data_IF_669443375690
#
_entry.id   IF_669443375690
#
_cell.length_a   1.000
_cell.length_b   1.000
_cell.length_c   1.000
_cell.angle_alpha   90.00
_cell.angle_beta   90.00
_cell.angle_gamma   90.00
#
_symmetry.space_group_name_H-M   'P 1'
#
loop_
_entity.id
_entity.type
_entity.pdbx_description
1 polymer ?
#
# COMPACT_ATOMS: atom_id res chain seq x y z
N UNK A 1 -48.58 -4.83 -6.01
CA UNK A 1 -47.23 -4.71 -6.44
C UNK A 1 -46.25 -4.27 -5.53
N UNK A 2 -44.96 -4.31 -5.57
CA UNK A 2 -43.94 -5.37 -4.37
C UNK A 2 -43.76 -6.67 -4.09
N UNK A 3 -43.43 -7.19 -5.28
CA UNK A 3 -42.54 -8.67 -5.10
C UNK A 3 -41.53 -8.53 -5.42
N UNK A 4 -40.38 -7.60 -4.92
CA UNK A 4 -39.50 -7.19 -5.18
C UNK A 4 -38.28 -7.52 -3.81
N UNK A 5 -38.28 -8.32 -3.04
CA UNK A 5 -37.28 -8.55 -1.86
C UNK A 5 -36.90 -10.24 -1.46
N UNK A 6 -37.88 -11.21 -2.47
CA UNK A 6 -37.74 -12.48 -2.09
C UNK A 6 -36.72 -13.46 -3.32
N UNK A 7 -36.10 -12.84 -4.07
CA UNK A 7 -34.91 -14.01 -5.03
C UNK A 7 -33.85 -12.75 -4.82
N UNK A 8 -32.69 -13.17 -4.33
CA UNK A 8 -31.82 -14.13 -4.82
C UNK A 8 -30.20 -14.02 -4.36
N UNK A 9 -30.32 -15.06 -3.19
CA UNK A 9 -29.04 -15.31 -1.88
C UNK A 9 -27.80 -15.60 -2.97
N UNK A 10 -28.08 -15.43 -4.34
CA UNK A 10 -26.76 -15.75 -5.20
C UNK A 10 -26.07 -14.48 -5.36
N UNK A 11 -27.01 -13.15 -5.19
CA UNK A 11 -26.44 -11.56 -5.64
C UNK A 11 -25.66 -10.95 -4.30
N UNK A 12 -25.81 -11.49 -3.26
CA UNK A 12 -25.11 -10.93 -2.08
C UNK A 12 -23.77 -11.60 -2.13
N UNK A 13 -23.41 -12.69 -2.72
CA UNK A 13 -22.12 -13.52 -3.38
C UNK A 13 -21.48 -12.95 -4.28
N UNK A 14 -21.90 -12.11 -5.32
CA UNK A 14 -21.33 -11.70 -6.57
C UNK A 14 -20.61 -10.36 -5.63
N UNK A 15 -21.02 -9.85 -4.99
CA UNK A 15 -20.66 -8.14 -4.41
C UNK A 15 -19.33 -8.71 -3.75
N UNK A 16 -19.47 -9.68 -2.93
CA UNK A 16 -18.35 -10.05 -1.69
C UNK A 16 -16.90 -10.18 -3.09
N UNK A 17 -16.92 -11.25 -4.17
CA UNK A 17 -15.84 -11.23 -4.72
C UNK A 17 -15.31 -10.35 -5.76
N UNK A 18 -15.76 -9.08 -6.03
CA UNK A 18 -14.99 -8.12 -6.82
C UNK A 18 -14.28 -7.51 -6.08
N UNK A 19 -14.19 -7.09 -4.38
CA UNK A 19 -12.71 -6.69 -3.53
C UNK A 19 -11.86 -7.08 -3.76
N UNK A 20 -11.65 -8.25 -4.50
CA UNK A 20 -10.40 -9.35 -3.93
C UNK A 20 -8.88 -9.49 -4.88
N UNK A 21 -9.49 -8.78 -6.18
CA UNK A 21 -8.83 -8.81 -7.21
C UNK A 21 -7.69 -7.86 -7.28
N UNK A 22 -7.76 -6.92 -6.86
CA UNK A 22 -6.55 -5.62 -6.67
C UNK A 22 -5.47 -5.89 -5.09
N UNK A 23 -4.40 -6.41 -5.32
CA UNK A 23 -3.38 -6.71 -6.40
C UNK A 23 -2.37 -7.73 -5.80
N UNK A 24 -2.01 -8.39 -6.60
CA UNK A 24 -0.40 -9.30 -6.35
C UNK A 24 0.46 -8.80 -7.49
N UNK A 25 1.04 -7.41 -7.95
CA UNK A 25 1.32 -6.79 -8.33
C UNK A 25 2.80 -5.81 -7.80
N UNK A 26 3.17 -6.37 -7.21
CA UNK A 26 4.41 -5.56 -6.19
C UNK A 26 5.56 -4.88 -6.68
N UNK A 27 5.81 -3.29 -7.00
CA UNK A 27 6.46 -2.84 -7.47
C UNK A 27 7.66 -2.58 -5.73
N UNK A 28 8.89 -2.32 -6.54
CA UNK A 28 9.69 -2.46 -5.26
C UNK A 28 9.70 -1.04 -5.67
N UNK A 29 9.73 0.17 -4.30
CA UNK A 29 9.95 1.29 -4.33
C UNK A 29 10.87 1.88 -4.34
N UNK A 30 11.72 1.36 -3.00
CA UNK A 30 13.21 1.86 -2.21
C UNK A 30 13.50 0.60 -1.96
N UNK A 31 14.98 0.87 -2.42
CA UNK A 31 16.31 -0.21 -1.63
C UNK A 31 17.16 0.25 -1.18
N UNK A 32 17.79 -0.62 0.29
CA UNK A 32 18.93 -0.13 0.87
C UNK A 32 18.77 0.90 1.70
N UNK A 33 17.42 0.76 1.99
CA UNK A 33 17.27 1.60 4.03
C UNK A 33 17.61 0.97 5.19
N UNK A 34 18.03 1.41 6.01
CA UNK A 34 18.25 1.74 7.19
C UNK A 34 16.80 0.96 7.73
N UNK A 35 16.79 0.64 9.02
CA UNK A 35 15.86 -0.19 9.51
C UNK A 35 14.83 1.00 10.28
N UNK A 36 15.22 2.24 10.69
CA UNK A 36 14.54 3.25 11.30
C UNK A 36 13.17 3.78 9.88
N UNK A 37 15.09 4.28 8.54
CA UNK A 37 14.33 5.11 7.88
C UNK A 37 12.99 4.10 6.87
N UNK A 38 13.30 2.32 6.88
CA UNK A 38 12.48 1.55 6.46
C UNK A 38 10.39 1.29 6.74
N UNK A 39 10.67 1.56 8.40
CA UNK A 39 9.72 1.69 9.54
C UNK A 39 8.97 2.63 9.50
N UNK A 40 9.54 4.31 9.09
CA UNK A 40 9.08 5.45 8.92
C UNK A 40 8.29 5.63 7.72
N UNK A 41 8.74 5.25 6.38
CA UNK A 41 8.19 5.17 5.76
C UNK A 41 7.35 4.35 5.11
N UNK A 42 7.09 3.05 5.66
CA UNK A 42 5.72 2.34 6.04
C UNK A 42 5.12 2.85 6.94
N UNK A 43 5.24 3.74 7.62
CA UNK A 43 3.88 4.05 8.27
C UNK A 43 3.20 5.45 7.87
N UNK A 44 4.29 6.12 7.39
CA UNK A 44 3.02 7.39 6.64
C UNK A 44 2.86 6.46 5.18
N UNK A 45 3.22 5.46 4.23
CA UNK A 45 2.47 4.80 3.49
C UNK A 45 1.19 4.18 3.82
N UNK A 46 1.46 3.55 5.01
CA UNK A 46 -0.24 2.54 5.92
C UNK A 46 -0.97 4.10 6.40
N UNK A 47 -0.57 5.10 7.00
CA UNK A 47 -1.80 6.50 7.21
C UNK A 47 -2.16 6.84 5.83
N UNK A 48 -1.54 6.46 4.69
CA UNK A 48 -2.28 6.83 3.28
C UNK A 48 -2.67 6.23 2.78
N UNK A 49 -3.33 4.64 3.49
CA UNK A 49 -4.10 3.60 3.32
C UNK A 49 -3.23 3.01 1.87
N UNK A 50 -2.16 3.07 1.78
CA UNK A 50 -0.98 2.11 0.76
C UNK A 50 -0.62 1.41 1.43
N UNK A 51 -0.80 0.03 0.74
CA UNK A 51 -0.28 -1.15 1.60
C UNK A 51 1.17 -1.12 0.99
N UNK A 52 1.80 -1.33 2.16
CA UNK A 52 3.52 -1.69 1.81
C UNK A 52 4.01 -2.32 2.54
N UNK A 53 4.65 -3.30 2.07
CA UNK A 53 5.48 -4.41 2.40
C UNK A 53 7.29 -4.33 2.70
N UNK A 54 7.61 -4.73 3.75
CA UNK A 54 8.89 -4.44 4.04
C UNK A 54 9.66 -5.87 3.33
N UNK A 55 10.46 -6.08 2.73
CA UNK A 55 11.61 -7.24 2.72
C UNK A 55 12.46 -6.28 3.18
N UNK A 56 13.34 -7.23 3.86
CA UNK A 56 14.60 -7.73 4.90
C UNK A 56 15.70 -8.20 3.17
N UNK A 57 16.32 -7.33 3.13
CA UNK A 57 17.46 -8.08 2.40
C UNK A 57 19.13 -8.15 2.83
N UNK A 58 18.89 -8.18 4.04
CA UNK A 58 20.28 -8.06 4.40
C UNK A 58 21.37 -7.32 4.66
N UNK A 59 22.30 -7.99 3.91
CA UNK A 59 23.87 -6.68 3.69
C UNK A 59 23.35 -6.00 3.01
N UNK A 60 22.11 -5.85 2.24
CA UNK A 60 21.25 -5.07 1.02
C UNK A 60 20.63 -3.73 1.71
N UNK A 61 19.96 -4.05 3.08
CA UNK A 61 19.68 -3.28 4.07
C UNK A 61 17.74 -3.69 3.98
N UNK A 62 16.85 -2.73 4.02
CA UNK A 62 15.42 -2.85 3.77
C UNK A 62 15.19 -2.76 2.30
N UNK A 63 14.28 -3.41 1.78
CA UNK A 63 13.36 -3.01 0.86
C UNK A 63 11.70 -2.54 0.69
N UNK A 64 11.01 -1.92 0.58
CA UNK A 64 9.80 -1.89 0.37
C UNK A 64 8.98 -1.54 -0.60
N UNK A 65 8.42 -2.63 -0.58
CA UNK A 65 7.51 -2.69 -1.90
C UNK A 65 5.71 -1.84 -2.20
N UNK A 66 5.11 -1.60 -2.89
CA UNK A 66 4.05 -1.30 -2.72
C UNK A 66 3.25 -1.61 -4.00
N UNK A 67 1.82 -2.05 -3.80
CA UNK A 67 1.04 -2.13 -5.30
C UNK A 67 1.77 -1.27 -6.74
N UNK A 68 1.41 -2.00 -7.45
CA UNK A 68 1.49 -1.19 -8.51
C UNK A 68 0.46 -0.08 -8.91
N UNK A 69 -0.85 0.04 -8.51
CA UNK A 69 -1.70 1.24 -8.65
C UNK A 69 -1.07 2.38 -7.64
N UNK A 70 -0.71 2.03 -6.05
CA UNK A 70 -0.39 2.58 -5.49
C UNK A 70 0.85 3.36 -5.41
N UNK A 71 1.91 2.96 -6.92
CA UNK A 71 3.58 3.51 -6.68
C UNK A 71 3.29 4.67 -6.69
N UNK A 72 2.78 5.34 -7.58
CA UNK A 72 2.84 6.98 -7.74
C UNK A 72 2.76 8.02 -6.23
N UNK A 73 1.55 7.30 -5.45
CA UNK A 73 0.81 7.97 -4.80
C UNK A 73 2.51 7.89 -3.56
N UNK A 74 2.84 6.54 -3.32
CA UNK A 74 3.48 5.95 -2.51
C UNK A 74 5.57 7.28 -2.59
N UNK A 75 5.86 7.08 -4.12
CA UNK A 75 6.59 8.34 -4.58
C UNK A 75 5.70 9.44 -4.16
N UNK A 76 4.98 10.46 -4.41
CA UNK A 76 4.55 11.43 -3.88
C UNK A 76 4.85 12.05 -2.16
N UNK A 77 4.24 10.90 -1.63
CA UNK A 77 4.17 11.11 -0.44
C UNK A 77 5.66 10.73 0.27
N UNK A 78 6.38 10.25 0.06
CA UNK A 78 7.80 10.00 0.27
C UNK A 78 8.34 11.38 -0.05
N UNK A 79 8.55 11.92 -1.68
CA UNK A 79 8.97 13.31 -2.12
C UNK A 79 8.29 14.40 -1.18
N UNK A 80 7.34 14.35 -0.97
CA UNK A 80 6.46 15.46 0.58
C UNK A 80 7.45 15.18 1.50
N UNK A 81 7.52 14.02 2.22
CA UNK A 81 8.44 13.74 3.64
C UNK A 81 9.25 14.63 3.29
N UNK A 82 10.03 14.25 2.56
CA UNK A 82 11.62 14.87 2.36
C UNK A 82 11.95 16.40 1.99
N UNK A 83 10.80 16.61 1.74
CA UNK A 83 10.68 18.51 1.23
C UNK A 83 10.08 19.10 2.82
N UNK A 84 9.42 18.55 3.50
CA UNK A 84 8.70 19.20 4.90
C UNK A 84 10.39 19.08 5.97
N UNK A 85 10.42 20.62 6.63
CA UNK A 85 10.85 20.59 7.75
C UNK A 85 10.96 20.21 9.01
N UNK A 86 11.41 19.74 9.16
CA UNK A 86 11.26 18.64 10.40
C UNK A 86 11.70 16.48 10.36
N UNK A 87 11.37 16.47 8.96
CA UNK A 87 11.99 14.68 9.15
C UNK A 87 13.34 14.96 8.44
N UNK A 88 14.35 14.93 9.47
CA UNK A 88 15.66 14.90 9.10
C UNK A 88 15.75 13.58 8.88
N UNK A 89 15.51 13.05 7.53
CA UNK A 89 17.06 11.96 6.88
C UNK A 89 18.17 12.09 6.87
N UNK A 90 18.97 12.02 7.64
CA UNK A 90 20.17 12.31 7.35
C UNK A 90 21.28 11.01 6.58
#
# INVERSE_FOLDING_TARGET
>A
MKRYYAHDSSISIYLSAVMTLAGCKDKDLLKGLDQEQANEVIAVLQMHNIEANKIDSGKLGYSITVAEPDFTAAVYWIKLISFLPGHGWK
#
